data_IF_604526739361
#
_entry.id   IF_604526739361
#
_cell.length_a   1.000
_cell.length_b   1.000
_cell.length_c   1.000
_cell.angle_alpha   90.00
_cell.angle_beta   90.00
_cell.angle_gamma   90.00
#
_symmetry.space_group_name_H-M   'P 1'
#
loop_
_entity.id
_entity.type
_entity.pdbx_description
1 polymer ?
#
# COMPACT_ATOMS: atom_id res chain seq x y z
N UNK A 1 -10.27 -33.45 -16.00
CA UNK A 1 -11.28 -32.18 -15.85
C UNK A 1 -11.02 -31.18 -15.49
N UNK A 2 -10.09 -30.17 -16.86
CA UNK A 2 -9.90 -28.85 -16.73
C UNK A 2 -10.78 -28.20 -16.46
N UNK A 3 -10.40 -27.51 -15.11
CA UNK A 3 -11.27 -26.74 -14.13
C UNK A 3 -11.18 -25.02 -15.03
N UNK A 4 -12.09 -25.08 -16.11
CA UNK A 4 -12.92 -23.84 -16.53
C UNK A 4 -12.65 -22.59 -15.79
N UNK A 5 -11.59 -21.85 -15.69
CA UNK A 5 -11.51 -20.31 -14.97
C UNK A 5 -12.48 -19.31 -14.94
N UNK A 6 -13.36 -19.21 -14.48
CA UNK A 6 -14.08 -18.26 -14.94
C UNK A 6 -13.56 -17.29 -16.03
N UNK A 7 -14.36 -16.41 -16.93
CA UNK A 7 -14.17 -15.11 -17.29
C UNK A 7 -14.07 -14.12 -16.48
N UNK A 8 -12.63 -13.01 -16.48
CA UNK A 8 -13.13 -12.36 -16.13
C UNK A 8 -14.67 -11.49 -16.08
N UNK A 9 -14.63 -11.37 -14.24
CA UNK A 9 -15.80 -10.44 -13.93
C UNK A 9 -15.10 -9.52 -13.33
N UNK A 10 -14.98 -7.97 -13.24
CA UNK A 10 -14.92 -6.51 -12.60
C UNK A 10 -16.03 -6.37 -11.81
N UNK A 11 -16.87 -7.29 -12.01
CA UNK A 11 -18.14 -7.10 -10.31
C UNK A 11 -17.71 -8.24 -9.51
N UNK A 12 -16.78 -8.73 -9.75
CA UNK A 12 -16.68 -10.21 -8.73
C UNK A 12 -16.46 -9.22 -7.49
N UNK A 13 -17.19 -9.75 -6.00
CA UNK A 13 -16.62 -9.13 -5.04
C UNK A 13 -15.60 -9.02 -4.21
N UNK A 14 -14.45 -10.05 -4.77
CA UNK A 14 -13.02 -9.79 -4.71
C UNK A 14 -12.35 -8.77 -5.21
N UNK A 15 -13.21 -8.26 -5.82
CA UNK A 15 -12.25 -6.91 -6.68
C UNK A 15 -12.97 -5.09 -5.57
N UNK A 16 -13.73 -5.64 -4.56
CA UNK A 16 -14.31 -4.74 -3.62
C UNK A 16 -14.72 -3.52 -4.05
N UNK A 17 -14.99 -3.20 -5.20
CA UNK A 17 -16.18 -2.76 -5.95
C UNK A 17 -16.81 -3.02 -7.11
N UNK A 18 -18.42 -2.73 -6.86
CA UNK A 18 -19.52 -2.99 -7.91
C UNK A 18 -19.39 -3.11 -9.44
N UNK A 19 -18.35 -2.09 -9.78
CA UNK A 19 -18.17 -2.06 -11.14
C UNK A 19 -16.53 -1.78 -11.81
N UNK A 20 -15.79 -1.99 -12.89
CA UNK A 20 -14.29 -2.23 -13.42
C UNK A 20 -14.07 -0.75 -13.32
N UNK A 21 -14.98 0.34 -13.63
CA UNK A 21 -15.06 1.68 -13.74
C UNK A 21 -14.86 2.45 -12.68
N UNK A 22 -15.37 2.08 -11.21
CA UNK A 22 -15.02 2.35 -9.96
C UNK A 22 -14.35 1.64 -9.12
N UNK A 23 -13.40 0.74 -9.37
CA UNK A 23 -12.50 -0.25 -9.14
C UNK A 23 -11.13 1.29 -9.22
N UNK A 24 -10.68 1.40 -10.39
CA UNK A 24 -9.96 2.05 -10.78
C UNK A 24 -9.70 3.23 -10.42
N UNK A 25 -10.95 4.06 -10.21
CA UNK A 25 -11.40 5.42 -9.62
C UNK A 25 -11.08 5.57 -8.34
N UNK A 26 -11.79 4.50 -7.57
CA UNK A 26 -11.47 4.23 -6.36
C UNK A 26 -9.72 4.14 -5.87
N UNK A 27 -9.46 3.45 -6.61
CA UNK A 27 -7.66 3.03 -6.36
C UNK A 27 -7.19 4.21 -6.32
N UNK A 28 -7.48 5.38 -7.38
CA UNK A 28 -7.20 6.70 -7.93
C UNK A 28 -7.09 7.63 -6.96
N UNK A 29 -8.21 7.59 -6.17
CA UNK A 29 -8.59 8.26 -5.10
C UNK A 29 -8.07 8.14 -3.84
N UNK A 30 -7.95 6.53 -3.64
CA UNK A 30 -7.59 6.22 -2.20
C UNK A 30 -5.42 6.44 -2.30
N UNK A 31 -5.14 6.49 -3.81
CA UNK A 31 -3.72 6.99 -3.45
C UNK A 31 -3.25 7.92 -3.43
N UNK A 32 -4.15 9.19 -4.16
CA UNK A 32 -4.25 10.64 -4.19
C UNK A 32 -4.36 11.10 -2.25
N UNK A 33 -5.16 10.47 -1.73
CA UNK A 33 -5.42 10.64 -0.48
C UNK A 33 -3.97 10.19 0.84
N UNK A 34 -3.94 8.96 0.16
CA UNK A 34 -2.43 8.14 1.07
C UNK A 34 -1.29 8.99 0.62
N UNK A 35 -0.88 10.12 -0.75
CA UNK A 35 0.01 10.67 -1.12
C UNK A 35 0.05 12.21 -0.29
N UNK A 36 -1.35 12.55 -0.03
CA UNK A 36 -1.48 14.08 0.36
C UNK A 36 -1.00 13.61 2.16
N UNK A 37 -1.49 12.78 2.41
CA UNK A 37 -0.95 11.85 3.92
C UNK A 37 0.12 11.84 4.09
N UNK A 38 0.90 11.38 3.16
CA UNK A 38 2.28 10.53 3.51
C UNK A 38 2.99 12.16 3.10
N UNK A 39 3.14 12.98 2.11
CA UNK A 39 3.26 14.30 1.93
C UNK A 39 3.11 14.93 3.25
N UNK A 40 2.20 15.25 4.02
CA UNK A 40 1.89 16.06 4.74
C UNK A 40 2.67 15.97 6.35
N UNK A 41 2.72 14.08 6.48
CA UNK A 41 3.51 13.57 7.54
C UNK A 41 4.58 14.04 7.48
N UNK A 42 5.47 13.61 6.04
CA UNK A 42 6.82 13.92 6.00
C UNK A 42 7.00 15.59 6.32
N UNK A 43 6.12 16.51 5.63
CA UNK A 43 6.11 17.94 5.93
C UNK A 43 6.03 18.52 7.38
N UNK A 44 5.36 17.55 7.87
CA UNK A 44 5.38 18.02 9.69
C UNK A 44 6.60 17.43 10.30
N UNK A 45 6.70 16.58 9.50
CA UNK A 45 8.15 15.52 10.67
C UNK A 45 9.15 16.52 10.08
N UNK A 46 9.50 17.25 9.13
CA UNK A 46 10.68 18.08 8.38
C UNK A 46 10.43 19.04 9.64
N UNK A 47 9.32 19.57 9.89
CA UNK A 47 9.49 21.27 10.21
C UNK A 47 9.77 20.93 11.67
N UNK A 48 8.71 19.40 12.22
CA UNK A 48 9.01 19.61 13.80
C UNK A 48 10.51 19.24 13.98
N UNK A 49 11.56 18.42 13.01
CA UNK A 49 12.71 18.37 13.14
C UNK A 49 13.98 19.86 12.87
N UNK A 50 13.34 20.37 12.15
CA UNK A 50 13.97 21.98 11.86
C UNK A 50 14.28 22.68 13.49
N UNK A 51 12.55 22.00 14.00
CA UNK A 51 12.62 22.75 15.19
C UNK A 51 13.44 22.03 16.65
N UNK A 52 13.68 21.35 16.30
CA UNK A 52 14.15 20.27 17.17
C UNK A 52 16.05 20.42 17.22
N UNK A 53 16.56 20.45 15.95
CA UNK A 53 17.73 20.55 15.47
C UNK A 53 18.36 22.60 15.95
N UNK A 54 17.31 23.39 16.14
CA UNK A 54 17.39 24.79 16.64
C UNK A 54 17.27 24.29 18.02
N UNK A 55 16.77 23.71 18.64
CA UNK A 55 16.81 23.59 20.22
C UNK A 55 18.38 22.78 20.54
N UNK A 56 18.74 21.44 20.01
CA UNK A 56 19.31 20.57 19.98
C UNK A 56 21.18 20.92 19.53
N UNK A 57 21.74 21.42 20.71
CA UNK A 57 23.03 21.83 20.59
C UNK A 57 23.91 20.31 21.00
N UNK A 58 23.54 19.00 20.92
CA UNK A 58 23.97 17.67 20.82
C UNK A 58 24.71 17.62 19.58
N UNK A 59 25.80 16.79 18.63
CA UNK A 59 26.32 16.71 17.66
C UNK A 59 25.66 15.60 16.99
N UNK A 60 25.44 14.37 18.13
CA UNK A 60 24.97 13.08 17.60
C UNK A 60 23.65 13.16 17.53
N UNK A 61 22.89 14.16 18.09
CA UNK A 61 21.19 13.22 17.54
C UNK A 61 21.24 14.28 16.78
N UNK A 62 22.16 15.36 15.92
CA UNK A 62 21.70 16.47 14.34
C UNK A 62 22.02 15.21 13.51
N UNK A 63 23.25 14.61 13.46
CA UNK A 63 23.67 13.39 12.87
C UNK A 63 22.44 12.23 12.42
N UNK A 64 21.83 11.69 13.23
CA UNK A 64 20.86 10.82 13.11
C UNK A 64 19.43 11.29 12.39
N UNK A 65 19.12 12.84 13.13
CA UNK A 65 18.41 13.30 12.49
C UNK A 65 18.27 13.87 11.14
N UNK A 66 19.49 14.29 10.52
CA UNK A 66 19.71 14.89 9.18
C UNK A 66 19.56 13.38 8.27
N UNK A 67 20.41 12.42 8.91
CA UNK A 67 20.31 10.42 8.13
C UNK A 67 18.82 10.51 8.14
N UNK A 68 18.00 10.46 8.69
CA UNK A 68 16.53 10.43 8.54
C UNK A 68 15.89 11.26 7.40
N UNK A 69 16.19 13.02 7.57
CA UNK A 69 15.36 13.52 7.02
C UNK A 69 15.69 13.77 5.37
N UNK A 70 16.99 12.65 5.09
CA UNK A 70 17.58 12.91 3.41
C UNK A 70 17.08 11.24 3.47
N UNK A 71 17.04 10.19 4.03
CA UNK A 71 16.88 8.98 3.81
C UNK A 71 15.35 8.91 3.41
N UNK A 72 14.50 9.23 4.55
CA UNK A 72 13.00 8.87 3.98
C UNK A 72 12.45 9.84 3.07
N UNK A 73 12.79 10.78 2.11
CA UNK A 73 12.44 10.91 1.09
C UNK A 73 12.62 9.75 0.05
N UNK A 74 14.06 9.98 0.20
CA UNK A 74 14.78 9.29 -0.65
C UNK A 74 14.00 7.34 -0.93
N UNK A 75 13.51 7.28 0.22
CA UNK A 75 12.98 5.69 0.19
C UNK A 75 11.21 6.15 -0.27
N UNK A 76 10.77 7.45 0.51
CA UNK A 76 9.06 7.90 0.35
C UNK A 76 8.56 7.91 -1.46
N UNK A 77 9.76 8.70 -1.87
CA UNK A 77 8.94 9.25 -3.13
C UNK A 77 9.11 8.21 -3.89
N UNK A 78 10.18 7.30 -4.35
CA UNK A 78 10.07 6.32 -5.31
C UNK A 78 8.31 5.36 -4.83
N UNK A 79 8.40 5.34 -3.68
CA UNK A 79 7.11 4.31 -3.28
C UNK A 79 6.12 4.71 -3.92
N UNK A 80 5.92 6.27 -3.68
CA UNK A 80 4.27 6.86 -3.76
C UNK A 80 4.90 7.35 -5.60
N UNK A 81 5.83 7.45 -5.84
CA UNK A 81 6.01 7.49 -7.37
C UNK A 81 5.39 6.10 -8.27
N UNK A 82 6.29 4.82 -7.11
CA UNK A 82 5.36 3.40 -8.32
C UNK A 82 3.97 3.15 -8.07
N UNK A 83 3.27 3.30 -7.00
CA UNK A 83 2.18 3.49 -6.46
C UNK A 83 1.38 4.02 -8.02
N UNK A 84 1.34 5.99 -8.21
CA UNK A 84 0.84 6.49 -8.92
C UNK A 84 1.26 5.75 -10.81
N UNK A 85 2.54 5.41 -11.04
CA UNK A 85 2.57 4.82 -12.23
C UNK A 85 1.94 3.50 -12.16
N UNK A 86 1.79 2.59 -11.38
CA UNK A 86 0.99 1.27 -11.01
C UNK A 86 -0.53 1.43 -11.55
N UNK A 87 -1.07 2.69 -10.80
CA UNK A 87 -2.27 2.87 -11.45
C UNK A 87 -2.45 3.50 -12.24
N UNK A 88 -1.59 4.61 -12.66
CA UNK A 88 -2.11 5.14 -14.28
C UNK A 88 -2.04 4.18 -15.41
N UNK A 89 -0.80 3.19 -15.45
CA UNK A 89 -0.41 2.45 -16.07
C UNK A 89 -0.62 1.14 -16.48
N UNK A 90 -1.83 1.13 -14.95
CA UNK A 90 -2.58 -0.48 -15.50
C UNK A 90 -1.31 -1.48 -14.79
N UNK A 91 -0.28 -1.54 -14.56
CA UNK A 91 0.88 -2.10 -14.49
C UNK A 91 1.23 -2.39 -13.21
N UNK A 92 1.20 -4.21 -12.92
CA UNK A 92 0.94 -4.83 -11.52
C UNK A 92 2.52 -4.89 -10.69
N UNK A 93 3.11 -4.71 -12.07
CA UNK A 93 4.51 -4.90 -11.18
C UNK A 93 5.25 -3.28 -10.28
N UNK A 94 4.55 -2.54 -10.82
CA UNK A 94 4.95 -1.17 -10.31
C UNK A 94 4.20 -0.78 -8.67
N UNK A 95 3.12 -2.01 -8.43
CA UNK A 95 2.40 -1.96 -7.06
C UNK A 95 2.92 -2.78 -6.52
N UNK A 96 3.95 -3.31 -6.59
CA UNK A 96 5.07 -4.59 -5.56
C UNK A 96 5.62 -3.37 -4.87
N UNK A 97 6.44 -2.69 -5.12
CA UNK A 97 7.32 -1.79 -4.14
C UNK A 97 6.28 -1.56 -2.71
N UNK A 98 4.92 -0.73 -3.63
CA UNK A 98 4.15 -0.18 -2.38
C UNK A 98 3.79 -1.42 -1.64
N UNK A 99 3.32 -2.30 -1.90
CA UNK A 99 2.74 -3.64 -1.63
C UNK A 99 3.50 -4.12 -0.11
N UNK A 100 4.91 -4.18 -0.63
CA UNK A 100 5.88 -4.79 0.23
C UNK A 100 5.96 -3.86 1.04
N UNK A 101 6.08 -2.42 0.76
CA UNK A 101 6.16 -1.39 1.82
C UNK A 101 5.02 -1.08 3.06
N UNK A 102 3.96 -1.45 2.53
CA UNK A 102 2.59 -1.81 3.22
C UNK A 102 3.02 -2.81 4.31
N UNK A 103 3.52 -3.98 3.66
CA UNK A 103 3.63 -5.03 4.54
C UNK A 103 4.82 -5.00 5.91
N UNK A 104 5.71 -4.26 5.40
CA UNK A 104 6.81 -3.71 6.59
C UNK A 104 6.24 -2.50 6.97
N UNK A 105 5.59 -1.92 7.05
CA UNK A 105 5.00 -0.99 7.95
C UNK A 105 3.68 -1.08 8.67
N UNK A 106 3.12 -2.72 8.15
CA UNK A 106 2.20 -3.22 8.86
C UNK A 106 2.40 -3.57 10.58
N UNK A 107 4.36 -4.29 10.22
CA UNK A 107 5.22 -4.78 11.12
C UNK A 107 5.71 -4.12 12.05
N UNK A 108 6.53 -2.83 11.59
CA UNK A 108 6.96 -2.00 12.25
C UNK A 108 5.66 -1.25 13.27
N UNK A 109 4.59 -1.10 12.82
CA UNK A 109 3.77 -0.17 13.40
C UNK A 109 3.09 -1.36 14.46
N UNK A 110 3.43 -2.47 14.37
CA UNK A 110 3.07 -3.36 15.82
C UNK A 110 4.06 -3.59 16.50
N UNK A 111 5.46 -3.60 16.03
CA UNK A 111 6.67 -3.26 16.54
C UNK A 111 6.74 -2.28 17.62
N UNK A 112 6.60 -1.19 17.30
CA UNK A 112 6.20 0.44 17.65
C UNK A 112 5.03 0.24 18.89
N UNK A 113 4.28 -0.17 18.73
CA UNK A 113 2.99 -0.59 19.64
C UNK A 113 3.63 -1.26 20.84
N UNK A 114 3.96 -2.58 21.03
CA UNK A 114 5.28 -3.12 21.95
C UNK A 114 6.24 -2.50 22.24
N UNK A 115 6.65 -1.63 21.51
CA UNK A 115 7.98 -1.18 22.14
C UNK A 115 7.60 0.38 23.20
N UNK A 116 6.16 0.63 22.29
CA UNK A 116 5.34 2.16 23.24
C UNK A 116 4.80 1.66 24.45
N UNK A 117 4.46 0.69 24.33
CA UNK A 117 3.67 -0.01 25.87
C UNK A 117 5.27 -0.45 26.53
N UNK A 118 5.69 -0.76 26.03
CA UNK A 118 6.64 -1.64 27.41
C UNK A 118 7.65 -0.12 27.72
N UNK A 119 7.65 0.94 27.34
CA UNK A 119 7.44 2.03 27.70
C UNK A 119 6.83 2.88 28.65
N UNK A 120 5.90 2.99 28.36
CA UNK A 120 4.85 3.26 28.99
C UNK A 120 4.45 2.67 30.27
N UNK A 121 4.43 1.49 30.27
CA UNK A 121 4.26 0.30 31.77
C UNK A 121 5.65 0.90 32.67
N UNK A 122 6.44 1.20 32.46
CA UNK A 122 8.03 1.42 32.93
C UNK A 122 7.94 2.62 33.51
N UNK A 123 7.37 3.19 32.72
CA UNK A 123 6.97 5.46 32.96
C UNK A 123 5.61 4.70 34.72
N UNK A 124 4.87 4.13 33.78
CA UNK A 124 3.48 4.01 35.66
C UNK A 124 4.47 3.17 36.01
N UNK A 125 4.84 2.32 36.44
CA UNK A 125 5.57 1.31 37.26
C UNK A 125 6.84 2.70 38.15
N UNK A 126 7.63 3.48 37.62
CA UNK A 126 8.76 4.02 37.83
C UNK A 126 7.71 5.89 38.54
N UNK A 127 6.64 5.89 38.18
CA UNK A 127 6.02 7.35 38.43
C UNK A 127 5.39 6.83 39.34
N UNK A 128 5.50 8.72 40.58
CA UNK A 128 5.01 8.42 41.98
C UNK A 128 3.54 8.31 42.01
N UNK A 129 3.22 8.28 43.16
CA UNK A 129 1.27 7.95 43.13
C UNK A 129 0.51 9.31 42.63
N UNK A 130 1.37 10.76 42.30
CA UNK A 130 0.67 11.66 41.64
C UNK A 130 0.60 11.79 40.18
N UNK A 131 1.54 11.11 38.99
CA UNK A 131 1.59 11.03 38.08
C UNK A 131 1.17 10.11 37.61
N UNK A 132 0.61 9.11 37.79
CA UNK A 132 0.17 7.58 37.98
C UNK A 132 -0.56 7.38 36.80
N UNK A 133 -1.86 8.74 36.72
CA UNK A 133 -2.97 8.52 36.29
C UNK A 133 -3.03 9.34 35.06
N UNK A 134 -2.06 10.55 35.14
CA UNK A 134 -1.86 10.77 33.42
C UNK A 134 -0.93 10.08 33.16
N UNK A 135 -0.23 9.56 33.18
CA UNK A 135 0.46 8.37 32.61
C UNK A 135 0.32 7.02 31.84
N UNK A 136 -1.27 6.88 32.55
CA UNK A 136 -2.23 5.96 32.10
C UNK A 136 -3.24 6.50 31.05
N UNK A 137 -3.30 7.75 31.28
CA UNK A 137 -4.51 8.37 30.27
C UNK A 137 -3.16 8.54 28.91
N UNK A 138 -1.94 9.19 28.83
CA UNK A 138 -0.87 8.69 27.95
C UNK A 138 -0.90 7.41 27.28
N UNK A 139 -0.54 6.31 28.15
CA UNK A 139 -0.97 4.84 27.71
C UNK A 139 -1.93 4.56 26.60
N UNK A 140 -2.89 5.43 27.63
CA UNK A 140 -4.65 4.69 26.38
C UNK A 140 -4.54 5.24 25.30
N UNK A 141 -4.17 7.22 25.31
CA UNK A 141 -4.55 7.65 23.77
C UNK A 141 -3.60 6.82 23.17
N UNK A 142 -2.04 6.46 23.62
CA UNK A 142 -1.41 5.75 22.80
C UNK A 142 -2.25 4.67 21.93
N UNK A 143 -2.35 3.73 22.69
CA UNK A 143 -3.52 2.64 22.01
C UNK A 143 -3.81 2.68 21.06
N UNK A 144 -5.18 3.89 21.48
CA UNK A 144 -5.96 3.90 20.45
C UNK A 144 -5.45 4.69 19.74
N UNK A 145 -3.90 5.48 19.31
CA UNK A 145 -3.62 6.07 18.17
C UNK A 145 -2.89 5.20 17.17
N UNK A 146 -1.97 4.11 17.83
CA UNK A 146 -1.71 2.95 17.33
C UNK A 146 -2.98 1.81 16.97
N UNK A 147 -4.12 1.56 17.47
CA UNK A 147 -5.17 0.65 16.82
C UNK A 147 -5.71 1.42 15.68
N UNK A 148 -5.73 2.53 15.19
CA UNK A 148 -6.50 3.81 14.32
C UNK A 148 -5.53 3.58 13.34
N UNK A 149 -4.21 3.77 13.20
CA UNK A 149 -2.94 3.79 12.46
C UNK A 149 -2.90 2.11 12.41
N UNK A 150 -2.94 0.79 12.99
CA UNK A 150 -2.98 -0.33 12.35
C UNK A 150 -4.31 -1.02 11.51
N UNK A 151 -5.49 -0.39 11.73
CA UNK A 151 -6.93 -0.57 10.88
C UNK A 151 -6.71 0.25 9.92
N UNK A 152 -6.11 1.78 9.70
CA UNK A 152 -6.24 2.46 8.54
C UNK A 152 -5.17 1.71 7.26
N UNK A 153 -3.69 0.94 8.32
CA UNK A 153 -2.42 0.64 7.56
C UNK A 153 -3.39 -0.81 6.09
N UNK A 154 -4.18 -1.41 7.36
CA UNK A 154 -4.24 -2.80 6.87
C UNK A 154 -6.10 -2.72 5.75
N UNK A 155 -6.55 -1.73 6.17
CA UNK A 155 -7.53 -0.79 5.19
C UNK A 155 -6.53 -0.64 3.61
N UNK A 156 -5.91 0.15 3.62
CA UNK A 156 -5.23 0.40 2.66
C UNK A 156 -4.29 -0.48 2.11
N UNK A 157 -3.68 -1.43 2.56
CA UNK A 157 -3.24 -3.05 2.14
C UNK A 157 -4.97 -3.56 1.58
N UNK A 158 -6.08 -3.40 2.08
CA UNK A 158 -6.74 -4.23 1.54
C UNK A 158 -7.02 -3.78 0.10
N UNK A 159 -7.13 -2.53 0.01
CA UNK A 159 -6.82 -1.75 -1.21
C UNK A 159 -5.82 -1.61 -2.14
N UNK A 160 -4.99 -1.85 -1.99
CA UNK A 160 -4.17 -2.24 -3.05
C UNK A 160 -3.65 -3.50 -3.32
N UNK A 161 -3.78 -4.68 -2.39
CA UNK A 161 -4.70 -6.03 -2.72
C UNK A 161 -5.29 -6.15 -3.81
N UNK A 162 -6.66 -5.68 -3.58
CA UNK A 162 -7.62 -5.61 -4.41
C UNK A 162 -7.16 -5.31 -5.85
N UNK A 163 -6.73 -4.21 -5.85
CA UNK A 163 -6.48 -3.18 -7.27
C UNK A 163 -5.38 -4.38 -7.72
N UNK A 164 -4.17 -4.39 -7.51
CA UNK A 164 -3.14 -5.43 -7.64
C UNK A 164 -3.91 -6.96 -8.50
N UNK A 165 -4.88 -7.49 -7.66
CA UNK A 165 -5.76 -8.92 -8.68
C UNK A 165 -6.51 -8.31 -9.20
N UNK A 166 -7.01 -7.32 -9.37
CA UNK A 166 -8.08 -6.87 -10.57
C UNK A 166 -7.01 -6.65 -11.99
N UNK A 167 -6.01 -6.04 -11.36
CA UNK A 167 -5.01 -5.43 -12.78
C UNK A 167 -4.58 -6.76 -13.43
N UNK A 168 -3.74 -7.84 -12.12
CA UNK A 168 -3.32 -8.85 -12.81
C UNK A 168 -4.80 -9.82 -13.62
N UNK A 169 -5.89 -9.90 -13.26
CA UNK A 169 -6.78 -11.00 -13.72
C UNK A 169 -7.60 -10.27 -15.26
N UNK A 170 -7.62 -8.98 -14.96
CA UNK A 170 -7.67 -8.50 -16.24
C UNK A 170 -6.76 -8.36 -17.30
N UNK A 171 -5.43 -8.75 -16.92
CA UNK A 171 -4.66 -9.01 -18.25
C UNK A 171 -4.29 -9.91 -18.75
N UNK A 172 -4.49 -11.08 -17.56
CA UNK A 172 -4.56 -12.19 -18.12
C UNK A 172 -5.60 -12.99 -18.48
N UNK A 173 -6.78 -12.27 -18.27
CA UNK A 173 -8.11 -12.40 -19.52
C UNK A 173 -7.61 -11.96 -20.94
N UNK A 174 -7.02 -10.68 -20.76
CA UNK A 174 -6.56 -10.17 -22.58
C UNK A 174 -6.17 -10.99 -23.14
N UNK A 175 -4.33 -11.90 -22.05
CA UNK A 175 -3.80 -12.21 -22.98
C UNK A 175 -4.17 -13.54 -23.35
N UNK A 176 -5.34 -14.48 -23.03
CA UNK A 176 -6.07 -15.69 -23.13
C UNK A 176 -6.75 -15.40 -24.54
N UNK A 177 -7.74 -14.24 -24.61
CA UNK A 177 -8.57 -13.75 -26.02
C UNK A 177 -7.95 -13.75 -26.96
N UNK A 178 -6.57 -13.09 -26.80
CA UNK A 178 -5.19 -13.04 -27.77
C UNK A 178 -4.97 -13.98 -28.31
N UNK A 179 -4.57 -14.84 -27.58
CA UNK A 179 -4.26 -16.59 -27.91
C UNK A 179 -5.11 -17.57 -28.94
N UNK A 180 -6.84 -17.30 -28.24
CA UNK A 180 -7.77 -18.04 -28.24
C UNK A 180 -8.28 -17.37 -29.83
N UNK A 181 -8.12 -16.30 -30.03
CA UNK A 181 -8.09 -15.33 -31.72
C UNK A 181 -6.80 -16.29 -32.45
N UNK A 182 -5.78 -16.11 -32.35
CA UNK A 182 -4.65 -16.67 -32.76
C UNK A 182 -4.81 -18.41 -33.10
N UNK A 183 -5.33 -18.81 -32.47
CA UNK A 183 -5.68 -20.12 -32.86
C UNK A 183 -7.03 -20.95 -33.45
N UNK A 184 -7.66 -19.86 -33.49
CA UNK A 184 -9.24 -19.76 -34.12
C UNK A 184 -8.32 -19.25 -35.88
N UNK A 185 -7.63 -18.40 -36.04
CA UNK A 185 -7.18 -17.99 -37.08
C UNK A 185 -6.49 -19.20 -38.04
N UNK A 186 -5.04 -19.92 -37.47
CA UNK A 186 -4.55 -21.16 -37.80
C UNK A 186 -5.42 -22.28 -38.11
N UNK A 187 -6.66 -22.56 -37.54
CA UNK A 187 -7.69 -23.74 -37.61
C UNK A 187 -8.36 -23.07 -38.78
N UNK A 188 -8.61 -22.14 -39.13
CA UNK A 188 -9.61 -21.49 -40.28
C UNK A 188 -8.78 -21.35 -41.76
N UNK A 189 -7.04 -21.54 -41.41
CA UNK A 189 -5.95 -21.23 -42.65
C UNK A 189 -5.52 -22.85 -43.10
N UNK A 190 -5.79 -23.65 -41.86
CA UNK A 190 -5.80 -25.28 -42.08
C UNK A 190 -6.98 -25.72 -42.99
N UNK A 191 -7.51 -25.40 -43.36
CA UNK A 191 -8.74 -26.06 -44.33
C UNK A 191 -8.63 -26.21 -45.19
N UNK A 192 -8.75 -27.28 -45.74
CA UNK A 192 -7.55 -27.28 -47.37
C UNK A 192 -9.23 -27.11 -47.82
N UNK A 193 -8.79 -25.69 -49.04
CA UNK A 193 -9.76 -25.33 -50.23
C UNK A 193 -10.25 -26.77 -50.94
N UNK A 194 -11.17 -27.38 -50.64
CA UNK A 194 -11.75 -28.40 -51.42
C UNK A 194 -12.01 -27.59 -52.62
N UNK A 195 -11.68 -28.09 -53.76
CA UNK A 195 -11.40 -27.32 -55.23
C UNK A 195 -12.72 -28.21 -55.72
N UNK A 196 -13.02 -27.40 -55.97
CA UNK A 196 -14.98 -27.49 -56.96
C UNK A 196 -14.62 -28.30 -58.02
N UNK A 197 -14.61 -29.38 -57.88
CA UNK A 197 -14.87 -30.32 -59.39
C UNK A 197 -16.00 -29.66 -60.29
N UNK A 198 -15.37 -29.68 -61.50
CA UNK A 198 -15.76 -28.89 -62.76
C UNK A 198 -16.56 -30.08 -62.96
#
# INVERSE_FOLDING_TARGET
>A
MSQVRPRFDPNDPQYLCCCGCHVMIGVKIVASIYTVVAVGVIALFYRYALLSLYDLLSHEAYYVLLAFMVISPLVAIPVLGSLWIGVIIERQGFLIPTLICSVIGLFLTIAYTIFGLRVHWQRIANSGVYHQDEEKIQAFVFLVICVCSFVLQYWFFTILRSAYTYIKDKRSSLKRSCKDIEQSEQLYTAVPKENPEP
#
